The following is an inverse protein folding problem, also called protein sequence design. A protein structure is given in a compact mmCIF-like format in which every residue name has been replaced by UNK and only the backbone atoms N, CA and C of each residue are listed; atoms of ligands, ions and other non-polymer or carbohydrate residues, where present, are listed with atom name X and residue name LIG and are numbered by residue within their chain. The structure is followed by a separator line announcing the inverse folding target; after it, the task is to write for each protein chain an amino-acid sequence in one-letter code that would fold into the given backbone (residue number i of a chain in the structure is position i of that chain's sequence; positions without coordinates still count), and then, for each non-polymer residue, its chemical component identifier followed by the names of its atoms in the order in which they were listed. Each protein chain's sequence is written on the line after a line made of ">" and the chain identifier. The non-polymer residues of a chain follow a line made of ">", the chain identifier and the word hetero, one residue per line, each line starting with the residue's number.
data_IF_335792697816
#
_entry.id   IF_335792697816
#
_cell.length_a   1.000
_cell.length_b   1.000
_cell.length_c   1.000
_cell.angle_alpha   90.00
_cell.angle_beta   90.00
_cell.angle_gamma   90.00
#
_symmetry.space_group_name_H-M   'P 1'
#
loop_
_entity.id
_entity.type
_entity.pdbx_description
1 polymer ?
#
# COMPACT_ATOMS: atom_id res chain seq x y z
N UNK A 1 -7.99 7.65 -23.97
CA UNK A 1 -8.76 5.87 -23.77
C UNK A 1 -8.81 5.66 -22.52
N UNK A 2 -10.45 4.83 -22.38
CA UNK A 2 -10.55 4.58 -20.93
C UNK A 2 -10.65 3.67 -21.23
N UNK A 3 -9.71 3.09 -19.67
CA UNK A 3 -9.96 1.40 -18.91
C UNK A 3 -10.38 1.10 -17.92
N UNK A 4 -10.67 -0.03 -17.64
CA UNK A 4 -11.43 0.13 -16.16
C UNK A 4 -10.42 -0.93 -15.03
N UNK A 5 -11.06 0.21 -14.28
CA UNK A 5 -10.07 -0.73 -12.95
C UNK A 5 -11.25 -1.32 -12.07
N UNK A 6 -10.53 -2.51 -11.51
CA UNK A 6 -11.18 -3.40 -10.50
C UNK A 6 -10.41 -3.67 -9.12
N UNK A 7 -10.56 -2.33 -7.83
CA UNK A 7 -10.63 -3.36 -6.76
C UNK A 7 -10.63 -3.94 -6.11
N UNK A 8 -9.84 -4.86 -5.69
CA UNK A 8 -10.50 -6.24 -5.07
C UNK A 8 -9.94 -6.07 -3.47
N UNK A 9 -10.94 -5.68 -2.38
CA UNK A 9 -10.28 -5.44 -1.20
C UNK A 9 -11.21 -6.43 -0.20
N UNK A 10 -10.84 -7.18 1.28
CA UNK A 10 -11.47 -8.28 1.94
C UNK A 10 -12.66 -7.31 2.51
N UNK A 11 -13.07 -5.98 2.37
CA UNK A 11 -14.16 -5.07 3.13
C UNK A 11 -14.96 -4.64 2.24
N UNK A 12 -14.31 -4.27 0.79
CA UNK A 12 -14.71 -3.39 -0.28
C UNK A 12 -14.26 -3.96 -1.47
N UNK A 13 -15.09 -3.76 -2.69
CA UNK A 13 -14.65 -4.37 -3.96
C UNK A 13 -15.05 -2.84 -4.74
N UNK A 14 -14.29 -2.31 -5.52
CA UNK A 14 -14.62 -0.64 -6.36
C UNK A 14 -14.11 -1.27 -7.80
N UNK A 15 -15.38 -0.94 -8.68
CA UNK A 15 -15.03 -0.87 -10.52
C UNK A 15 -15.04 0.78 -10.65
N UNK A 16 -13.91 0.93 -11.53
CA UNK A 16 -13.73 2.55 -11.85
C UNK A 16 -13.64 2.66 -13.09
N UNK A 17 -14.15 3.79 -14.07
CA UNK A 17 -13.87 3.69 -15.64
C UNK A 17 -13.10 5.29 -15.48
N UNK A 18 -11.89 4.58 -15.30
CA UNK A 18 -10.76 5.94 -16.18
C UNK A 18 -10.51 5.90 -17.54
N UNK A 19 -10.37 7.58 -17.25
CA UNK A 19 -10.00 8.08 -18.61
C UNK A 19 -7.94 8.36 -18.78
N UNK A 20 -7.43 7.61 -19.65
CA UNK A 20 -6.18 8.28 -19.67
C UNK A 20 -5.89 9.42 -20.50
N UNK A 21 -5.14 10.17 -20.63
CA UNK A 21 -4.83 11.51 -21.63
C UNK A 21 -2.87 11.70 -21.21
N UNK A 22 -2.23 10.76 -22.16
CA UNK A 22 -1.11 11.49 -21.63
C UNK A 22 -0.12 10.98 -20.55
N UNK A 23 0.12 11.44 -20.27
CA UNK A 23 0.70 10.93 -18.23
C UNK A 23 -0.31 11.86 -17.44
N UNK A 24 -1.49 11.67 -17.49
CA UNK A 24 -2.74 11.79 -16.24
C UNK A 24 -3.60 10.82 -16.64
N UNK A 25 -4.48 10.53 -15.42
CA UNK A 25 -5.70 9.31 -15.24
C UNK A 25 -6.69 9.97 -14.41
N UNK A 26 -7.94 9.71 -15.03
CA UNK A 26 -8.85 10.77 -14.47
C UNK A 26 -10.20 9.61 -14.05
N UNK A 27 -10.39 9.20 -12.90
CA UNK A 27 -12.06 8.99 -12.57
C UNK A 27 -12.83 9.21 -13.07
N UNK A 28 -13.44 9.11 -14.01
CA UNK A 28 -14.71 9.22 -14.84
C UNK A 28 -16.02 8.79 -13.85
N UNK A 29 -16.19 7.68 -13.50
CA UNK A 29 -17.41 6.83 -12.99
C UNK A 29 -16.57 5.91 -11.62
N UNK A 30 -17.29 5.57 -10.77
CA UNK A 30 -16.60 4.71 -9.31
C UNK A 30 -18.00 4.06 -9.14
N UNK A 31 -17.79 2.87 -8.34
CA UNK A 31 -19.14 2.38 -8.12
C UNK A 31 -18.47 1.75 -7.21
N UNK A 32 -18.87 1.30 -5.74
CA UNK A 32 -18.04 0.30 -4.39
C UNK A 32 -19.43 0.20 -3.93
N UNK A 33 -18.72 -1.48 -3.59
CA UNK A 33 -19.50 -2.58 -3.14
C UNK A 33 -18.79 -3.33 -2.16
N UNK A 34 -19.82 -3.42 -0.65
CA UNK A 34 -19.55 -4.27 0.32
C UNK A 34 -18.96 -5.61 -0.15
N UNK A 35 -17.70 -6.06 0.28
CA UNK A 35 -17.25 -7.18 -0.12
C UNK A 35 -17.66 -8.59 0.79
N UNK A 36 -18.74 -9.42 0.00
CA UNK A 36 -19.26 -10.58 0.37
C UNK A 36 -18.34 -11.77 0.52
N UNK A 37 -17.81 -12.20 1.63
CA UNK A 37 -16.33 -13.60 1.85
C UNK A 37 -17.37 -14.92 2.30
N UNK A 38 -18.88 -14.43 2.51
CA UNK A 38 -19.64 -15.66 2.98
C UNK A 38 -20.08 -16.14 2.18
N UNK A 39 -20.16 -15.82 0.27
CA UNK A 39 -20.29 -16.68 -0.85
C UNK A 39 -19.33 -17.21 -1.65
N UNK A 40 -19.70 -18.13 -2.98
CA UNK A 40 -18.48 -18.04 -3.27
C UNK A 40 -18.02 -17.35 -4.43
N UNK A 41 -16.37 -17.64 -4.28
CA UNK A 41 -16.08 -15.97 -5.03
C UNK A 41 -16.39 -15.87 -6.64
N UNK A 42 -16.60 -16.93 -7.40
CA UNK A 42 -17.35 -17.06 -8.62
C UNK A 42 -18.94 -16.34 -8.70
N UNK A 43 -19.61 -16.65 -7.69
CA UNK A 43 -20.79 -15.96 -7.59
C UNK A 43 -20.56 -14.37 -7.45
N UNK A 44 -19.85 -13.75 -6.08
CA UNK A 44 -19.36 -12.83 -5.91
C UNK A 44 -18.74 -12.06 -6.55
N UNK A 45 -18.04 -12.44 -7.84
CA UNK A 45 -17.15 -11.65 -8.83
C UNK A 45 -18.78 -11.50 -9.90
N UNK A 46 -19.66 -12.20 -10.00
CA UNK A 46 -20.66 -11.88 -11.10
C UNK A 46 -21.62 -10.87 -10.46
N UNK A 47 -21.81 -10.77 -8.92
CA UNK A 47 -21.99 -9.20 -8.81
C UNK A 47 -21.78 -7.98 -9.67
N UNK A 48 -20.83 -8.07 -10.01
CA UNK A 48 -19.96 -6.88 -10.56
C UNK A 48 -20.42 -6.64 -11.80
N UNK A 49 -20.34 -8.02 -12.43
CA UNK A 49 -20.32 -7.88 -14.19
C UNK A 49 -21.70 -6.89 -14.60
N UNK A 50 -22.65 -6.45 -13.86
CA UNK A 50 -23.35 -5.68 -14.44
C UNK A 50 -22.92 -4.10 -14.50
N UNK A 51 -22.07 -3.58 -14.02
CA UNK A 51 -21.02 -2.81 -13.49
C UNK A 51 -20.21 -2.50 -14.75
N UNK A 52 -19.27 -3.71 -14.57
CA UNK A 52 -18.33 -3.79 -15.42
C UNK A 52 -18.54 -3.28 -16.84
N UNK A 53 -19.83 -4.28 -17.49
CA UNK A 53 -20.45 -4.32 -18.56
C UNK A 53 -20.78 -2.94 -18.95
N UNK A 54 -21.40 -2.28 -17.90
CA UNK A 54 -22.15 -0.79 -18.60
C UNK A 54 -21.10 0.27 -18.53
N UNK A 55 -19.72 0.00 -17.90
CA UNK A 55 -18.91 0.46 -18.41
C UNK A 55 -17.88 0.34 -19.94
N UNK A 56 -17.89 -0.69 -19.85
CA UNK A 56 -17.29 -1.36 -21.49
C UNK A 56 -17.98 -0.75 -22.15
N UNK A 57 -19.80 -0.44 -21.86
CA UNK A 57 -20.62 -0.24 -23.11
C UNK A 57 -20.34 1.35 -23.34
N UNK A 58 -20.27 2.14 -22.17
CA UNK A 58 -20.66 3.76 -22.11
C UNK A 58 -19.51 4.49 -22.28
N UNK A 59 -18.28 3.77 -21.83
CA UNK A 59 -16.76 4.28 -22.09
C UNK A 59 -16.28 3.61 -23.20
N UNK A 60 -16.40 2.56 -23.63
CA UNK A 60 -15.13 2.10 -24.41
C UNK A 60 -14.23 1.24 -24.14
N UNK A 61 -14.20 1.22 -22.59
CA UNK A 61 -13.01 1.01 -22.14
C UNK A 61 -12.51 -0.32 -22.78
N UNK A 62 -10.88 -0.48 -23.20
CA UNK A 62 -10.75 -1.61 -24.09
C UNK A 62 -9.64 -2.13 -23.07
N UNK A 63 -9.70 -2.23 -21.60
CA UNK A 63 -8.59 -3.73 -21.05
C UNK A 63 -9.74 -2.94 -19.80
N UNK A 64 -9.28 -4.02 -18.85
CA UNK A 64 -9.13 -4.54 -17.19
C UNK A 64 -8.50 -4.62 -16.71
N UNK A 65 -7.76 -3.95 -15.58
CA UNK A 65 -7.20 -4.13 -14.74
C UNK A 65 -7.24 -4.27 -13.38
N UNK A 66 -6.71 -5.58 -12.47
CA UNK A 66 -7.16 -6.03 -11.45
C UNK A 66 -6.13 -5.80 -9.89
N UNK A 67 -5.99 -4.98 -9.03
CA UNK A 67 -6.07 -4.60 -7.97
C UNK A 67 -5.83 -5.77 -6.73
N UNK A 68 -5.44 -6.48 -6.17
CA UNK A 68 -5.80 -7.86 -5.39
C UNK A 68 -4.73 -7.92 -4.01
N UNK A 69 -4.97 -8.26 -2.74
CA UNK A 69 -4.33 -8.19 -1.82
C UNK A 69 -3.90 -9.46 -2.24
N UNK A 70 -2.35 -10.09 -1.86
CA UNK A 70 -1.69 -11.75 -2.05
C UNK A 70 -2.00 -12.52 -0.54
N UNK A 71 -1.74 -13.59 -1.16
CA UNK A 71 -0.76 -14.15 -2.34
C UNK A 71 -1.60 -14.11 -3.40
N UNK A 72 -1.11 -14.03 -4.70
CA UNK A 72 -1.41 -14.46 -6.17
C UNK A 72 -0.52 -14.62 -6.94
N UNK A 73 -0.83 -15.30 -8.36
CA UNK A 73 -0.20 -15.15 -8.92
C UNK A 73 -0.28 -14.73 -10.50
N UNK A 74 0.29 -13.25 -10.81
CA UNK A 74 -0.40 -12.37 -11.80
C UNK A 74 0.11 -12.75 -13.26
N UNK A 75 0.91 -13.77 -13.01
CA UNK A 75 1.51 -14.12 -14.36
C UNK A 75 0.77 -15.25 -14.89
N UNK A 76 -0.07 -15.81 -13.72
CA UNK A 76 -0.68 -17.04 -14.74
C UNK A 76 -2.24 -16.54 -14.47
N UNK A 77 -2.39 -15.14 -13.78
CA UNK A 77 -3.96 -14.49 -13.54
C UNK A 77 -4.57 -14.77 -12.40
N UNK A 78 -4.35 -15.53 -11.45
CA UNK A 78 -4.68 -16.43 -10.43
C UNK A 78 -4.73 -15.70 -9.24
N UNK A 79 -5.63 -15.81 -8.47
CA UNK A 79 -6.04 -15.32 -6.85
C UNK A 79 -5.63 -16.76 -6.59
N UNK A 80 -4.09 -16.41 -5.00
CA UNK A 80 -4.49 -17.89 -4.65
C UNK A 80 -5.40 -17.66 -3.55
N UNK A 81 -4.84 -17.44 -2.65
CA UNK A 81 -5.54 -17.72 -1.15
C UNK A 81 -5.41 -15.98 0.20
N UNK A 82 -5.78 -15.24 -1.01
CA UNK A 82 -5.46 -13.90 0.50
C UNK A 82 -6.11 -14.18 1.72
N UNK A 83 -5.82 -13.79 2.96
CA UNK A 83 -6.38 -14.10 4.35
C UNK A 83 -7.28 -12.94 4.25
N UNK A 84 -7.61 -11.73 3.77
CA UNK A 84 -8.91 -11.11 3.90
C UNK A 84 -10.10 -11.77 2.82
N UNK A 85 -9.66 -12.60 2.03
CA UNK A 85 -10.92 -12.77 0.90
C UNK A 85 -10.23 -14.49 0.87
N UNK A 86 -10.84 -15.30 2.08
CA UNK A 86 -11.62 -16.76 2.43
C UNK A 86 -11.68 -17.25 1.31
N UNK A 87 -13.05 -16.81 0.96
CA UNK A 87 -13.84 -17.50 -0.26
C UNK A 87 -12.73 -17.85 -1.91
N UNK A 88 -11.66 -17.13 -1.37
CA UNK A 88 -10.69 -16.86 -2.97
C UNK A 88 -9.36 -18.36 -2.43
N UNK A 89 -9.81 -19.45 -3.76
CA UNK A 89 -8.76 -20.44 -3.50
C UNK A 89 -8.73 -20.68 -5.08
N UNK A 90 -7.48 -20.24 -5.18
CA UNK A 90 -6.79 -20.52 -6.45
C UNK A 90 -7.53 -20.46 -7.87
N UNK A 91 -8.18 -18.98 -7.87
CA UNK A 91 -9.67 -18.61 -8.68
C UNK A 91 -8.80 -18.03 -9.80
N UNK A 92 -9.02 -18.37 -11.39
CA UNK A 92 -8.34 -18.04 -12.65
C UNK A 92 -9.44 -16.99 -13.26
N UNK A 93 -9.05 -15.55 -12.04
CA UNK A 93 -9.99 -14.11 -12.28
C UNK A 93 -10.00 -13.72 -13.13
N UNK A 94 -8.83 -13.61 -14.06
CA UNK A 94 -8.20 -13.06 -15.28
C UNK A 94 -8.93 -13.76 -16.79
N UNK A 95 -8.86 -15.52 -16.90
CA UNK A 95 -9.47 -16.09 -17.42
C UNK A 95 -11.10 -16.08 -17.43
N UNK A 96 -11.22 -15.83 -16.01
CA UNK A 96 -12.61 -16.09 -15.94
C UNK A 96 -13.94 -14.78 -16.64
N UNK A 97 -12.82 -13.21 -16.27
CA UNK A 97 -13.21 -11.84 -16.66
C UNK A 97 -12.89 -11.83 -18.55
N UNK A 98 -12.04 -12.32 -18.99
CA UNK A 98 -11.54 -12.27 -20.01
C UNK A 98 -12.45 -12.87 -20.94
N UNK A 99 -13.07 -14.08 -20.59
CA UNK A 99 -13.72 -15.15 -21.12
C UNK A 99 -15.50 -14.39 -21.03
N UNK A 100 -15.44 -13.43 -20.16
CA UNK A 100 -17.13 -12.92 -20.15
C UNK A 100 -17.24 -11.94 -20.81
N UNK A 101 -15.77 -10.88 -20.98
CA UNK A 101 -16.03 -9.35 -21.50
C UNK A 101 -15.51 -9.47 -22.69
N UNK A 102 -14.54 -10.49 -23.24
CA UNK A 102 -14.02 -10.46 -24.56
C UNK A 102 -12.59 -9.35 -24.67
N UNK A 103 -12.45 -8.38 -23.25
CA UNK A 103 -11.57 -7.55 -23.47
C UNK A 103 -10.14 -7.82 -22.82
N UNK A 104 -8.95 -7.28 -23.07
CA UNK A 104 -7.05 -7.91 -21.67
C UNK A 104 -7.70 -7.24 -20.72
N UNK A 105 -6.88 -8.57 -19.97
CA UNK A 105 -7.68 -8.40 -18.27
C UNK A 105 -6.40 -8.94 -17.73
N UNK A 106 -5.79 -7.83 -16.85
CA UNK A 106 -4.58 -7.75 -16.28
C UNK A 106 -4.76 -7.89 -14.27
N UNK A 107 -3.70 -9.07 -13.34
CA UNK A 107 -4.14 -8.77 -12.50
C UNK A 107 -2.83 -8.54 -11.99
N UNK A 108 -2.67 -8.06 -10.79
CA UNK A 108 -1.19 -6.84 -9.80
C UNK A 108 -1.81 -7.12 -8.32
N UNK A 109 -0.78 -7.16 -7.48
CA UNK A 109 -0.78 -7.51 -6.08
C UNK A 109 -1.05 -5.47 -6.01
N UNK A 110 -1.75 -5.16 -4.69
CA UNK A 110 -2.02 -3.72 -4.72
C UNK A 110 -1.06 -3.04 -4.04
N UNK A 111 0.50 -3.45 -3.72
CA UNK A 111 0.94 -2.54 -3.22
C UNK A 111 2.28 -2.59 -4.81
N UNK A 112 2.16 -3.68 -5.36
CA UNK A 112 2.97 -3.54 -6.83
C UNK A 112 1.96 -2.51 -7.45
N UNK A 113 0.56 -2.64 -7.72
CA UNK A 113 -0.27 -1.77 -8.59
C UNK A 113 -0.42 -0.43 -8.08
N UNK A 114 0.09 -0.10 -6.68
CA UNK A 114 0.44 1.90 -6.51
C UNK A 114 1.15 1.56 -6.75
N UNK A 115 2.50 0.76 -6.58
CA UNK A 115 3.96 1.45 -7.28
C UNK A 115 3.82 1.86 -8.69
N UNK A 116 2.80 0.78 -9.71
CA UNK A 116 2.49 1.21 -10.99
C UNK A 116 2.05 3.20 -11.11
N UNK A 117 1.16 3.18 -10.30
CA UNK A 117 0.34 4.13 -10.33
C UNK A 117 0.94 5.37 -10.03
N UNK A 118 1.44 5.16 -8.92
CA UNK A 118 2.67 6.62 -8.37
C UNK A 118 3.68 6.72 -9.42
N UNK A 119 4.50 5.72 -10.16
CA UNK A 119 5.29 5.72 -11.40
C UNK A 119 5.46 6.40 -12.75
N UNK A 120 3.39 6.15 -12.87
CA UNK A 120 3.34 6.42 -14.28
C UNK A 120 2.60 7.78 -14.00
N UNK A 121 1.62 7.80 -13.10
CA UNK A 121 1.08 9.27 -12.77
C UNK A 121 1.31 10.10 -11.95
N UNK A 122 1.94 9.66 -10.62
CA UNK A 122 1.93 10.44 -9.43
C UNK A 122 3.58 10.72 -9.34
N UNK A 123 4.14 11.07 -8.18
CA UNK A 123 5.65 10.99 -7.81
C UNK A 123 6.55 10.69 -8.35
N UNK A 124 6.49 9.29 -8.67
CA UNK A 124 7.43 8.57 -9.28
C UNK A 124 7.43 9.09 -10.90
N UNK A 125 7.09 10.21 -11.53
CA UNK A 125 7.04 10.37 -12.90
C UNK A 125 8.44 10.67 -13.20
N UNK A 126 9.10 9.94 -14.62
CA UNK A 126 10.31 10.65 -15.29
C UNK A 126 11.40 9.54 -14.74
N UNK A 127 11.06 8.46 -13.21
CA UNK A 127 12.05 7.71 -12.13
C UNK A 127 12.26 6.39 -13.56
N UNK A 128 13.62 5.53 -13.44
CA UNK A 128 13.60 4.38 -13.70
C UNK A 128 13.87 3.43 -12.36
N UNK A 129 14.60 4.18 -11.48
CA UNK A 129 14.82 2.97 -10.16
C UNK A 129 13.86 4.20 -8.94
N UNK A 130 12.74 2.96 -8.72
CA UNK A 130 11.63 4.40 -7.40
C UNK A 130 11.81 2.50 -6.50
N UNK A 131 11.08 2.89 -5.57
CA UNK A 131 10.58 2.21 -4.91
C UNK A 131 9.48 2.70 -3.97
N UNK A 132 7.90 2.19 -3.87
CA UNK A 132 6.83 2.64 -3.28
C UNK A 132 6.47 1.57 -1.86
N UNK A 133 6.19 2.64 -1.34
CA UNK A 133 5.86 2.20 0.09
C UNK A 133 4.51 2.28 0.92
N UNK A 134 3.71 1.15 1.00
CA UNK A 134 2.01 1.48 1.30
C UNK A 134 1.77 2.24 2.64
N UNK A 135 2.44 2.15 3.99
CA UNK A 135 2.54 2.67 4.87
C UNK A 135 1.24 2.87 5.35
N UNK A 136 0.20 1.77 5.59
CA UNK A 136 -1.50 1.93 5.72
C UNK A 136 -1.39 0.92 6.87
N UNK A 137 -2.20 -0.11 6.37
CA UNK A 137 -2.91 -0.86 8.15
C UNK A 137 -1.49 -1.78 8.21
N UNK A 138 -0.60 -2.00 7.00
CA UNK A 138 0.26 -2.93 6.81
C UNK A 138 1.70 -1.80 6.42
N UNK A 139 2.13 -2.83 5.73
CA UNK A 139 3.82 -1.79 4.90
C UNK A 139 4.11 -2.71 3.57
N UNK A 140 3.51 -2.90 3.00
CA UNK A 140 3.83 -3.38 1.30
C UNK A 140 4.79 -2.26 0.97
N UNK A 141 5.15 -3.72 -0.40
CA UNK A 141 6.07 -2.31 -1.34
C UNK A 141 5.83 -2.85 -2.71
N UNK A 142 6.30 -1.52 -3.76
CA UNK A 142 6.62 -1.96 -5.42
C UNK A 142 7.69 -1.65 -5.53
N UNK A 143 8.57 -2.37 -6.62
CA UNK A 143 9.63 -1.84 -7.18
C UNK A 143 9.77 -1.64 -8.82
N UNK A 144 10.01 -0.72 -8.66
CA UNK A 144 10.41 -0.24 -10.53
C UNK A 144 11.91 0.06 -10.12
N UNK A 145 12.65 -0.81 -11.01
CA UNK A 145 13.93 -1.22 -11.58
C UNK A 145 14.06 -1.80 -12.86
N UNK A 146 15.07 -0.26 -13.10
CA UNK A 146 15.38 -0.34 -14.66
C UNK A 146 14.41 0.07 -15.84
N UNK A 147 13.19 0.96 -15.28
CA UNK A 147 11.96 1.16 -15.80
C UNK A 147 10.85 0.30 -15.99
N UNK A 148 11.13 -0.83 -15.16
CA UNK A 148 10.01 -2.17 -14.97
C UNK A 148 9.35 -2.42 -13.61
N UNK A 149 8.08 -2.57 -13.91
CA UNK A 149 8.18 -3.59 -12.41
C UNK A 149 8.79 -4.90 -12.24
N UNK A 150 9.53 -4.73 -11.25
CA UNK A 150 10.44 -5.88 -10.66
C UNK A 150 9.23 -7.01 -9.30
N UNK A 151 8.97 -7.83 -9.71
CA UNK A 151 7.91 -8.31 -8.76
C UNK A 151 8.62 -9.90 -8.45
N UNK A 152 10.45 -10.32 -9.12
CA UNK A 152 10.55 -11.50 -8.33
C UNK A 152 10.57 -12.57 -9.25
N UNK A 153 11.04 -13.78 -8.58
CA UNK A 153 10.59 -15.06 -8.92
C UNK A 153 9.09 -15.58 -8.78
N UNK A 154 8.59 -15.33 -8.29
CA UNK A 154 7.07 -15.73 -7.86
C UNK A 154 6.00 -14.34 -7.60
N UNK A 155 6.43 -13.87 -7.63
CA UNK A 155 5.61 -12.67 -7.23
C UNK A 155 5.61 -11.73 -6.02
N UNK A 156 6.90 -12.08 -5.08
CA UNK A 156 6.92 -11.64 -3.99
C UNK A 156 8.00 -10.95 -3.40
N UNK A 157 8.43 -10.11 -4.71
CA UNK A 157 10.29 -9.19 -4.47
C UNK A 157 8.71 -8.18 -4.00
N UNK A 158 9.79 -7.28 -2.99
CA UNK A 158 8.93 -6.12 -2.34
C UNK A 158 8.61 -6.35 -0.78
N UNK A 159 8.40 -7.38 -0.44
CA UNK A 159 8.23 -8.09 0.97
C UNK A 159 8.82 -7.35 2.20
N UNK A 160 9.01 -5.94 1.95
CA UNK A 160 9.94 -5.40 2.33
C UNK A 160 9.51 -4.96 4.71
N UNK A 161 8.39 -5.18 4.41
CA UNK A 161 7.53 -5.43 5.43
C UNK A 161 7.89 -6.36 6.36
N UNK A 162 8.47 -6.87 6.23
CA UNK A 162 8.61 -8.87 6.60
C UNK A 162 10.40 -8.37 7.48
N UNK A 163 11.07 -7.24 6.82
CA UNK A 163 12.42 -7.57 6.84
C UNK A 163 12.37 -6.97 8.49
N UNK A 164 13.46 -7.81 9.26
CA UNK A 164 13.90 -7.99 10.87
C UNK A 164 14.66 -6.62 10.89
N UNK A 165 13.92 -5.35 11.68
CA UNK A 165 14.44 -3.90 12.42
C UNK A 165 15.55 -4.11 13.61
N UNK A 166 14.81 -5.31 14.75
CA UNK A 166 15.06 -5.39 15.72
C UNK A 166 14.24 -6.76 16.68
N UNK A 167 15.44 -7.00 17.74
CA UNK A 167 14.85 -8.16 17.88
C UNK A 167 14.14 -7.85 19.08
N UNK A 168 13.76 -7.18 19.10
CA UNK A 168 11.69 -6.85 20.42
C UNK A 168 11.69 -5.20 19.15
N UNK A 169 10.01 -5.67 20.33
CA UNK A 169 9.45 -4.21 19.41
C UNK A 169 7.89 -5.20 19.09
N UNK A 170 7.39 -4.05 18.55
CA UNK A 170 6.11 -4.44 18.03
C UNK A 170 6.30 -5.51 16.55
N UNK A 171 4.68 -5.96 16.48
CA UNK A 171 4.93 -7.42 15.68
C UNK A 171 4.27 -6.81 14.22
N UNK A 172 4.54 -7.25 12.91
CA UNK A 172 4.14 -7.57 12.09
C UNK A 172 3.85 -8.69 11.28
N UNK A 173 2.83 -8.92 10.54
CA UNK A 173 2.75 -10.46 9.94
C UNK A 173 3.28 -11.37 10.81
N UNK A 174 3.13 -11.48 12.02
CA UNK A 174 3.24 -12.59 12.92
C UNK A 174 5.16 -12.76 13.26
N UNK A 175 5.85 -11.45 12.94
CA UNK A 175 7.05 -11.48 12.92
C UNK A 175 7.28 -10.19 13.67
N UNK A 176 8.00 -10.34 15.32
CA UNK A 176 8.45 -8.86 15.71
C UNK A 176 9.63 -8.13 15.84
N UNK A 177 9.22 -7.29 15.48
CA UNK A 177 10.70 -6.54 15.27
C UNK A 177 10.70 -6.28 13.97
N UNK A 178 9.81 -6.37 12.83
CA UNK A 178 9.58 -6.14 11.71
C UNK A 178 9.73 -4.70 11.18
N UNK A 179 9.87 -4.23 10.29
CA UNK A 179 9.35 -2.94 9.44
C UNK A 179 8.38 -2.74 9.69
N UNK A 180 6.95 -3.78 9.34
CA UNK A 180 6.01 -3.21 9.34
C UNK A 180 5.11 -3.37 10.96
N UNK A 181 6.04 -4.08 11.53
CA UNK A 181 5.98 -3.91 12.95
C UNK A 181 6.15 -2.60 13.47
N UNK A 182 7.01 -1.81 12.84
CA UNK A 182 7.36 -0.14 13.58
C UNK A 182 6.34 0.35 12.74
N UNK A 183 6.36 0.32 11.64
CA UNK A 183 5.79 1.15 10.60
C UNK A 183 4.71 0.85 9.37
N UNK A 184 3.69 0.72 10.30
CA UNK A 184 2.33 0.45 9.83
C UNK A 184 1.45 1.70 10.86
N UNK A 185 0.18 1.29 10.38
CA UNK A 185 -0.93 1.32 11.27
C UNK A 185 -1.04 0.72 12.86
N UNK A 186 -0.81 -0.51 12.28
CA UNK A 186 -1.14 -1.76 13.32
C UNK A 186 0.34 -1.73 14.19
N UNK A 187 1.34 -1.14 13.78
CA UNK A 187 2.64 -1.26 14.61
C UNK A 187 2.79 0.08 15.62
N UNK A 188 2.16 1.31 14.83
CA UNK A 188 1.53 2.65 15.74
C UNK A 188 0.74 2.28 16.93
N UNK A 189 -0.20 0.97 16.56
CA UNK A 189 -1.20 0.89 17.30
C UNK A 189 -0.47 0.45 19.06
N UNK A 190 0.30 -0.54 18.73
CA UNK A 190 1.10 -1.49 19.05
C UNK A 190 2.33 -0.90 20.57
N UNK A 191 3.04 0.25 19.33
CA UNK A 191 3.64 1.32 20.04
C UNK A 191 2.99 2.19 21.11
N UNK A 192 2.00 2.83 20.34
CA UNK A 192 0.65 3.34 21.34
C UNK A 192 0.95 2.92 22.64
N UNK A 193 0.46 1.59 22.71
CA UNK A 193 -0.05 0.64 23.77
C UNK A 193 1.23 0.65 24.93
N UNK A 194 2.18 0.25 24.49
CA UNK A 194 4.11 -0.45 24.75
C UNK A 194 3.65 1.52 25.27
N UNK A 195 4.17 2.53 25.00
CA UNK A 195 4.40 3.73 25.59
C UNK A 195 2.92 4.08 26.50
N UNK A 196 1.77 4.05 26.23
CA UNK A 196 0.76 4.22 27.12
C UNK A 196 1.24 3.39 28.74
N UNK A 197 1.74 2.21 28.12
CA UNK A 197 1.59 1.32 29.84
C UNK A 197 2.89 1.76 30.39
N UNK A 198 4.04 2.47 29.57
CA UNK A 198 5.10 2.78 30.82
C UNK A 198 4.69 4.21 31.24
N UNK A 199 3.82 5.09 30.52
CA UNK A 199 3.37 6.51 31.31
C UNK A 199 2.74 6.01 32.22
N UNK A 200 1.92 5.07 32.54
CA UNK A 200 0.72 5.15 33.21
C UNK A 200 1.44 4.18 34.77
N UNK A 201 2.93 3.51 34.28
CA UNK A 201 3.65 3.15 35.59
C UNK A 201 4.01 3.98 36.12
N UNK A 202 4.63 5.34 35.62
CA UNK A 202 5.29 6.67 35.90
C UNK A 202 3.86 7.90 36.68
N UNK A 203 2.15 7.55 36.47
CA UNK A 203 1.53 8.25 36.85
C UNK A 203 0.78 9.47 35.72
N UNK A 204 1.34 9.00 35.01
CA UNK A 204 0.92 9.44 33.81
C UNK A 204 -0.13 9.03 32.66
N UNK A 205 -1.32 10.01 32.25
CA UNK A 205 -2.23 9.35 30.91
C UNK A 205 -1.99 9.88 30.01
N UNK A 206 -1.51 9.13 28.65
CA UNK A 206 -1.81 10.11 26.88
C UNK A 206 -2.86 10.47 26.97
N UNK A 207 -2.95 11.01 26.42
CA UNK A 207 -4.46 11.55 25.68
C UNK A 207 -5.43 10.78 24.64
N UNK A 208 -4.31 9.72 23.90
CA UNK A 208 -4.63 8.50 22.84
C UNK A 208 -5.31 7.59 23.53
N UNK A 209 -5.10 7.40 25.13
CA UNK A 209 -5.27 6.14 25.79
C UNK A 209 -6.97 6.29 26.44
N UNK A 210 -7.50 5.34 26.49
CA UNK A 210 -8.63 4.86 27.83
C UNK A 210 -8.67 3.69 27.86
N UNK A 211 -8.55 3.52 28.75
CA UNK A 211 -8.14 1.61 29.55
C UNK A 211 -9.94 1.32 29.41
N UNK A 212 -10.89 2.33 29.34
CA UNK A 212 -12.45 1.36 29.02
C UNK A 212 -12.46 0.78 27.20
N UNK A 213 -11.93 1.88 26.36
CA UNK A 213 -12.07 1.49 24.99
C UNK A 213 -10.35 0.92 24.42
N UNK A 214 -10.77 -0.41 24.74
CA UNK A 214 -9.28 -1.25 23.40
C UNK A 214 -8.92 -0.70 22.03
N UNK A 215 -10.31 -0.11 21.47
CA UNK A 215 -9.58 0.49 19.92
C UNK A 215 -9.57 1.76 19.83
N UNK A 216 -9.25 2.02 20.80
CA UNK A 216 -9.07 4.24 20.98
C UNK A 216 -7.51 4.14 20.36
N UNK A 217 -6.49 3.47 20.45
CA UNK A 217 -5.30 3.58 20.01
C UNK A 217 -5.24 3.35 18.68
N UNK A 218 -4.90 4.38 18.04
CA UNK A 218 -4.67 4.13 16.30
C UNK A 218 -3.60 5.40 16.08
N UNK A 219 -3.04 4.80 15.00
CA UNK A 219 -2.21 5.63 14.17
C UNK A 219 -2.70 7.04 13.98
N UNK A 220 -3.70 7.00 13.93
CA UNK A 220 -4.91 8.48 13.83
C UNK A 220 -4.95 9.06 15.46
N UNK A 221 -5.46 8.36 16.39
CA UNK A 221 -6.01 8.98 17.74
C UNK A 221 -4.03 9.41 18.24
N UNK A 222 -3.01 8.77 17.95
CA UNK A 222 -2.27 9.18 18.55
C UNK A 222 -1.51 10.72 17.44
N UNK A 223 -1.39 10.42 16.77
CA UNK A 223 -1.28 11.58 16.01
C UNK A 223 -1.85 12.75 15.95
N UNK A 224 -3.33 12.83 16.54
CA UNK A 224 -3.91 13.79 16.65
C UNK A 224 -2.97 14.32 18.34
N UNK A 225 -3.01 13.61 19.35
CA UNK A 225 -2.49 13.96 20.88
C UNK A 225 -1.04 14.70 20.65
N UNK A 226 -0.48 13.58 19.41
CA UNK A 226 1.44 14.16 19.19
C UNK A 226 0.88 15.74 18.74
N UNK A 227 0.00 16.56 18.17
CA UNK A 227 -0.58 17.64 17.49
C UNK A 227 -0.91 18.78 18.35
N UNK A 228 -1.16 18.04 19.71
CA UNK A 228 -1.50 18.62 20.84
C UNK A 228 -0.85 18.29 21.53
N UNK A 229 0.33 18.02 21.31
CA UNK A 229 1.74 18.77 22.23
C UNK A 229 2.03 17.10 23.56
N UNK A 230 0.89 16.48 23.38
CA UNK A 230 1.32 15.15 24.28
C UNK A 230 2.57 14.26 23.93
N UNK A 231 3.26 14.70 24.77
CA UNK A 231 4.77 13.78 24.95
C UNK A 231 5.49 12.33 24.46
N UNK A 232 3.87 11.45 25.16
CA UNK A 232 4.33 10.05 24.59
C UNK A 232 3.87 9.66 23.59
N UNK A 233 2.82 10.88 22.97
CA UNK A 233 2.56 10.62 21.53
C UNK A 233 3.76 10.81 20.55
N UNK A 234 4.04 12.33 20.95
CA UNK A 234 5.30 12.58 20.17
C UNK A 234 6.36 11.52 20.28
N UNK A 235 6.98 10.46 21.27
CA UNK A 235 7.80 10.00 21.31
C UNK A 235 7.39 8.62 20.53
N UNK A 236 5.92 8.27 20.40
CA UNK A 236 5.61 7.15 19.82
C UNK A 236 5.91 7.05 17.80
N UNK A 237 6.07 8.69 17.63
CA UNK A 237 6.19 8.67 16.19
C UNK A 237 7.63 9.13 15.85
N UNK A 238 8.55 9.49 16.82
CA UNK A 238 9.94 9.37 16.57
C UNK A 238 10.45 8.60 16.73
N UNK A 239 9.91 7.06 17.32
CA UNK A 239 10.22 5.76 17.50
C UNK A 239 10.14 5.10 16.29
N UNK A 240 8.51 5.38 15.51
CA UNK A 240 8.18 4.95 14.34
C UNK A 240 9.21 5.97 12.74
N UNK A 241 9.37 7.11 13.53
CA UNK A 241 10.53 7.93 12.17
C UNK A 241 11.97 7.84 12.35
N UNK A 242 12.53 6.52 13.40
CA UNK A 242 13.80 6.18 13.54
C UNK A 242 13.44 4.96 12.91
N UNK A 243 12.88 3.53 13.02
CA UNK A 243 12.92 2.39 12.33
C UNK A 243 12.17 3.07 10.96
N UNK A 244 11.85 3.93 10.32
CA UNK A 244 11.26 4.23 9.33
C UNK A 244 12.80 4.71 8.52
N UNK A 245 13.66 5.61 9.02
CA UNK A 245 14.80 6.13 8.70
C UNK A 245 15.80 4.51 8.64
N UNK A 246 15.85 3.76 9.49
CA UNK A 246 16.84 2.32 9.39
C UNK A 246 16.16 1.53 8.15
N UNK A 247 14.72 1.28 8.63
CA UNK A 247 14.35 0.47 7.31
C UNK A 247 14.38 0.99 5.55
N UNK A 248 14.78 2.68 5.22
CA UNK A 248 14.84 3.37 4.25
C UNK A 248 16.21 3.09 3.68
N UNK A 249 17.14 3.36 4.78
CA UNK A 249 18.75 2.95 4.35
C UNK A 249 18.90 1.92 4.23
N UNK A 250 18.24 0.94 4.17
CA UNK A 250 18.90 -0.50 3.62
C UNK A 250 18.08 -0.88 2.45
N UNK A 251 16.72 -0.10 2.11
CA UNK A 251 16.47 0.21 0.84
C UNK A 251 17.43 0.64 -0.42
N UNK A 252 17.79 1.92 0.31
CA UNK A 252 18.65 3.13 -0.42
C UNK A 252 19.96 2.16 -0.88
N UNK A 253 20.30 1.53 -0.05
CA UNK A 253 21.72 0.83 0.20
C UNK A 253 22.18 -0.41 -0.90
N UNK A 254 21.11 -1.17 -0.60
CA UNK A 254 20.40 -2.21 -1.99
C UNK A 254 20.41 -2.04 -3.12
N UNK A 255 19.50 -0.89 -3.12
CA UNK A 255 18.44 -0.87 -4.65
C UNK A 255 18.97 0.40 -5.08
N UNK A 256 19.41 1.05 -4.46
CA UNK A 256 20.03 2.82 -5.22
C UNK A 256 18.98 3.07 -5.98
N UNK A 257 18.11 3.54 -5.28
CA UNK A 257 16.78 4.01 -6.44
C UNK A 257 17.30 5.76 -6.31
N UNK A 258 16.17 5.80 -7.32
CA UNK A 258 16.47 7.57 -7.75
C UNK A 258 14.58 8.16 -6.36
N UNK A 259 14.13 7.59 -5.73
CA UNK A 259 13.14 7.63 -5.57
C UNK A 259 12.10 6.81 -4.73
N UNK A 260 12.28 7.17 -3.45
CA UNK A 260 11.54 6.71 -2.41
C UNK A 260 9.83 7.08 -2.03
N UNK A 261 8.86 6.46 -2.35
CA UNK A 261 7.31 6.89 -2.72
C UNK A 261 6.55 6.50 -1.75
N UNK A 262 6.08 7.40 -0.33
CA UNK A 262 5.58 6.57 0.52
C UNK A 262 4.23 6.71 0.80
N UNK A 263 3.17 6.24 0.71
CA UNK A 263 1.73 6.68 0.91
C UNK A 263 1.04 6.66 2.23
N UNK A 264 0.13 7.12 2.33
CA UNK A 264 -1.06 6.52 3.46
C UNK A 264 -0.31 7.58 4.71
N UNK A 265 -0.32 6.82 6.11
CA UNK A 265 0.57 7.39 7.19
C UNK A 265 1.30 8.07 7.23
N UNK A 266 1.94 7.92 6.46
CA UNK A 266 3.19 8.83 5.54
C UNK A 266 3.01 10.57 5.68
N UNK A 267 2.12 10.07 4.32
CA UNK A 267 1.58 11.75 3.36
C UNK A 267 0.91 12.31 4.49
N UNK A 268 0.15 11.97 5.44
CA UNK A 268 -0.13 12.58 6.41
C UNK A 268 0.11 12.88 7.75
N UNK A 269 1.24 12.26 8.23
CA UNK A 269 1.89 12.63 9.37
C UNK A 269 3.35 12.44 9.12
N UNK A 270 4.20 13.07 8.01
CA UNK A 270 5.88 13.45 7.80
C UNK A 270 5.79 14.37 9.14
N UNK A 271 5.32 15.04 8.88
CA UNK A 271 6.08 16.15 10.00
C UNK A 271 5.74 15.68 11.49
N UNK A 272 5.67 14.48 12.05
CA UNK A 272 6.08 13.62 13.00
C UNK A 272 7.10 12.99 13.32
N UNK A 273 7.22 12.52 12.11
CA UNK A 273 8.46 11.26 12.12
C UNK A 273 9.49 12.14 11.44
N UNK A 274 9.53 12.87 10.33
CA UNK A 274 10.44 12.88 8.94
C UNK A 274 12.00 13.46 10.21
N UNK A 275 11.84 14.24 11.23
CA UNK A 275 12.96 14.43 11.04
C UNK A 275 13.82 13.72 12.18
N UNK A 276 13.00 12.69 13.23
CA UNK A 276 13.68 11.49 13.53
C UNK A 276 14.63 10.09 11.98
N UNK A 277 13.41 10.49 10.90
CA UNK A 277 14.33 9.63 10.02
C UNK A 277 15.09 9.81 9.28
N UNK A 278 15.00 11.21 9.10
CA UNK A 278 15.89 11.78 8.09
C UNK A 278 17.14 11.79 8.92
N UNK A 279 17.85 11.70 10.28
CA UNK A 279 19.00 11.73 11.06
C UNK A 279 19.11 10.20 11.34
N UNK A 280 18.23 9.73 11.10
CA UNK A 280 18.95 7.79 11.02
C UNK A 280 19.04 7.26 9.58
N UNK A 281 18.36 8.15 8.58
CA UNK A 281 18.95 8.12 6.88
C UNK A 281 20.38 8.39 7.11
N UNK A 282 20.76 9.46 7.33
CA UNK A 282 21.92 10.30 7.43
C UNK A 282 23.23 9.27 8.14
N UNK A 283 22.56 8.97 9.21
CA UNK A 283 23.34 7.98 10.01
C UNK A 283 24.42 6.57 9.67
N UNK A 284 23.24 6.08 8.74
CA UNK A 284 22.96 4.75 8.05
C UNK A 284 22.78 3.92 6.59
N UNK A 285 22.79 5.38 6.28
CA UNK A 285 22.86 4.86 4.86
C UNK A 285 24.20 5.21 4.08
N UNK A 286 24.55 4.95 3.09
CA UNK A 286 25.82 5.28 2.48
C UNK A 286 25.23 6.52 1.72
N UNK A 287 26.81 7.75 1.90
CA UNK A 287 26.93 8.91 2.06
C UNK A 287 26.16 9.26 0.10
N UNK A 288 26.71 8.53 -0.62
CA UNK A 288 26.53 8.70 -2.21
C UNK A 288 25.42 8.36 -2.56
N UNK A 289 24.84 7.21 -1.93
CA UNK A 289 23.30 6.26 -2.05
C UNK A 289 22.23 7.50 -1.82
N UNK A 290 22.39 7.35 -0.78
CA UNK A 290 21.66 8.70 -0.08
C UNK A 290 21.29 10.24 -0.74
N UNK A 291 22.41 10.77 -1.40
CA UNK A 291 22.84 11.62 -1.78
C UNK A 291 21.72 11.85 -3.22
N UNK A 292 21.61 10.94 -4.04
CA UNK A 292 20.70 10.34 -5.29
C UNK A 292 19.22 10.05 -5.04
N UNK A 293 18.78 9.95 -4.05
CA UNK A 293 17.40 9.46 -3.70
C UNK A 293 16.93 10.18 -2.67
N UNK A 294 15.75 10.57 -3.35
CA UNK A 294 14.57 11.23 -2.88
C UNK A 294 13.44 10.48 -2.17
N UNK A 295 13.19 11.07 -0.67
CA UNK A 295 12.01 10.64 0.04
C UNK A 295 10.86 11.38 0.02
N UNK A 296 9.69 11.11 -1.03
CA UNK A 296 8.87 11.39 -0.77
C UNK A 296 7.36 11.28 -0.34
N UNK A 297 6.10 11.91 -0.35
CA UNK A 297 4.78 11.28 -0.28
C UNK A 297 4.17 10.96 -1.21
N UNK A 298 3.76 9.92 -1.19
CA UNK A 298 2.93 9.85 -2.65
C UNK A 298 1.61 11.06 -3.08
N UNK A 299 1.62 11.09 -4.35
CA UNK A 299 0.97 12.23 -4.91
C UNK A 299 -0.52 11.72 -5.27
N UNK A 300 -0.90 10.73 -5.75
CA UNK A 300 -2.06 10.35 -5.75
C UNK A 300 -3.54 10.10 -5.11
N UNK A 301 -3.48 10.60 -3.94
CA UNK A 301 -3.78 10.63 -2.10
C UNK A 301 -4.73 9.22 -2.57
N UNK A 302 -6.45 9.88 -1.97
CA UNK A 302 -7.17 8.76 -1.03
C UNK A 302 -7.46 8.26 -2.29
N UNK A 303 -7.35 8.45 -3.40
CA UNK A 303 -7.48 7.92 -5.24
C UNK A 303 -6.79 6.63 -5.34
N UNK A 304 -5.74 6.75 -4.69
CA UNK A 304 -4.58 5.63 -5.46
C UNK A 304 -4.75 4.11 -5.31
N UNK A 305 -5.48 3.60 -4.75
CA UNK A 305 -6.29 2.41 -4.78
C UNK A 305 -7.14 2.21 -6.38
N UNK A 306 -7.71 2.90 -6.23
CA UNK A 306 -8.50 3.12 -7.96
C UNK A 306 -7.66 3.76 -9.21
N UNK A 307 -6.87 4.41 -9.06
CA UNK A 307 -5.70 4.65 -9.82
C UNK A 307 -4.79 3.16 -10.56
N UNK A 308 -4.67 2.74 -9.08
CA UNK A 308 -4.28 1.47 -8.70
C UNK A 308 -4.75 0.15 -9.92
N UNK A 309 -5.27 -0.36 -9.78
CA UNK A 309 -6.13 -0.84 -10.65
C UNK A 309 -6.29 -0.68 -12.03
N UNK A 310 -6.73 0.63 -12.34
CA UNK A 310 -6.57 1.12 -13.90
C UNK A 310 -5.63 0.90 -14.34
N UNK A 311 -4.09 1.15 -13.81
CA UNK A 311 -3.08 1.55 -14.28
C UNK A 311 -2.40 0.57 -14.22
N UNK A 312 -3.16 -0.89 -13.71
CA UNK A 312 -2.68 -2.05 -13.92
C UNK A 312 -2.68 -2.68 -15.22
N UNK A 313 -4.14 -2.34 -16.44
CA UNK A 313 -4.56 -2.07 -17.19
C UNK A 313 -3.62 -1.68 -18.14
N UNK A 314 -3.14 -0.44 -18.09
CA UNK A 314 -2.33 0.58 -18.48
C UNK A 314 -0.95 0.03 -18.81
N UNK A 315 -0.35 -0.47 -17.55
CA UNK A 315 0.85 -1.38 -17.76
C UNK A 315 0.95 -2.28 -18.52
N UNK A 316 -0.48 -3.32 -18.39
CA UNK A 316 -0.49 -4.47 -18.69
C UNK A 316 -0.65 -4.75 -20.16
N UNK A 317 -0.87 -3.39 -21.02
CA UNK A 317 -1.16 -3.26 -22.56
C UNK A 317 0.33 -2.74 -23.04
N UNK A 318 1.37 -2.15 -22.71
CA UNK A 318 2.46 -1.74 -22.73
C UNK A 318 3.43 -2.78 -23.56
N UNK A 319 3.30 -3.96 -22.34
CA UNK A 319 3.60 -5.28 -22.58
C UNK A 319 3.40 -6.31 -23.38
#
# INVERSE_FOLDING_TARGET
>A
MYVLGFDIGGTKCAVSACNVEGNDIIISEKKVFKTNTTIPCDEMIKEFYPTIKDYIERYGCKSIGISCGGPLDSNKGVIVAPPNLPNFINFPIVDVLKTEFKIPVFLQNDANACALAEWIFGAGKGTQNMVFLTFGTGLGSGLILNGKLYDGTNGNAGEVGHIRLSNDGPIGYGKRGSFEGFCSGGGLAQLGEMYAKEALKRGETPAYYNPDDKGCITAKSIAIAAENGDSTAIEVYKNCGKYLGFGLSMLIDILNPEKIVIGSIFARSKHLLWDECLKELKEEALDVSFDVCDVVPAQLGENLGDVAAATVAVYGMRG
#
